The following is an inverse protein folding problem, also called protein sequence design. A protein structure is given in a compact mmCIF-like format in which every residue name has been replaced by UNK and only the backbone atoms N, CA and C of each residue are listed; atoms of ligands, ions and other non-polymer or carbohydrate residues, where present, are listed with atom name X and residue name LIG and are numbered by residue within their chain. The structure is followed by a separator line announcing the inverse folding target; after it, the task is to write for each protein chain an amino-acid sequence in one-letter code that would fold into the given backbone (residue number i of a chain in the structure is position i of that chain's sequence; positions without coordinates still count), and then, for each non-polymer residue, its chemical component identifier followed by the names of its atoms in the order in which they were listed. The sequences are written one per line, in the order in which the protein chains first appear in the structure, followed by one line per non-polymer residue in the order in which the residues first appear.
data_IF_549092916863
#
_entry.id   IF_549092916863
#
_cell.length_a   1.000
_cell.length_b   1.000
_cell.length_c   1.000
_cell.angle_alpha   90.00
_cell.angle_beta   90.00
_cell.angle_gamma   90.00
#
_symmetry.space_group_name_H-M   'P 1'
#
loop_
_entity.id
_entity.type
_entity.pdbx_description
1 polymer ?
#
# COMPACT_ATOMS: atom_id res chain seq x y z
N UNK A 1 -34.09 -3.56 -20.53
CA UNK A 1 -34.46 -3.10 -19.48
C UNK A 1 -33.51 -4.59 -18.97
N UNK A 2 -32.00 -4.72 -18.30
CA UNK A 2 -31.12 -5.91 -18.08
C UNK A 2 -29.72 -5.79 -17.93
N UNK A 3 -29.24 -4.30 -17.74
CA UNK A 3 -27.58 -3.96 -17.58
C UNK A 3 -26.97 -3.47 -16.20
N UNK A 4 -27.91 -3.14 -15.19
CA UNK A 4 -27.85 -2.83 -14.20
C UNK A 4 -27.53 -3.82 -12.77
N UNK A 5 -27.59 -4.93 -13.50
CA UNK A 5 -27.27 -5.36 -12.11
C UNK A 5 -25.38 -5.98 -11.73
N UNK A 6 -24.46 -5.48 -12.86
CA UNK A 6 -23.41 -6.01 -12.39
C UNK A 6 -22.26 -5.18 -11.61
N UNK A 7 -23.06 -3.95 -11.26
CA UNK A 7 -22.13 -2.96 -10.77
C UNK A 7 -22.08 -3.23 -9.08
N UNK A 8 -23.05 -4.18 -8.23
CA UNK A 8 -23.16 -3.83 -6.98
C UNK A 8 -22.15 -4.92 -5.90
N UNK A 9 -21.51 -5.71 -7.17
CA UNK A 9 -20.98 -7.17 -6.33
C UNK A 9 -19.46 -6.53 -5.99
N UNK A 10 -18.61 -5.81 -6.26
CA UNK A 10 -17.09 -5.36 -6.02
C UNK A 10 -16.89 -4.23 -5.39
N UNK A 11 -17.72 -4.36 -3.85
CA UNK A 11 -18.06 -2.77 -2.84
C UNK A 11 -17.53 -3.69 -1.62
N UNK A 12 -17.60 -5.11 -1.47
CA UNK A 12 -17.23 -5.28 -0.14
C UNK A 12 -15.69 -6.22 0.01
N UNK A 13 -14.65 -6.33 -1.03
CA UNK A 13 -13.81 -6.96 -0.57
C UNK A 13 -13.00 -5.88 0.46
N UNK A 14 -13.09 -4.74 1.18
CA UNK A 14 -11.97 -3.87 1.70
C UNK A 14 -11.49 -4.21 2.80
N UNK A 15 -11.99 -5.60 3.54
CA UNK A 15 -11.63 -5.62 4.74
C UNK A 15 -10.65 -6.80 5.37
N UNK A 16 -9.64 -7.62 4.71
CA UNK A 16 -9.33 -8.64 4.64
C UNK A 16 -7.61 -8.04 4.98
N UNK A 17 -7.13 -7.15 5.20
CA UNK A 17 -5.62 -7.10 4.80
C UNK A 17 -5.07 -6.68 5.91
N UNK A 18 -3.63 -7.62 6.67
CA UNK A 18 -3.04 -8.05 7.78
C UNK A 18 -2.66 -6.21 8.18
N UNK A 19 -2.72 -6.08 9.23
CA UNK A 19 -2.35 -4.56 9.81
C UNK A 19 -0.77 -4.74 9.82
N UNK A 20 0.02 -3.94 8.76
CA UNK A 20 1.59 -3.96 8.83
C UNK A 20 2.03 -2.69 9.89
N UNK A 21 2.43 -2.83 10.97
CA UNK A 21 2.99 -1.53 11.35
C UNK A 21 4.10 -1.76 12.05
N UNK A 22 4.73 -0.61 12.63
CA UNK A 22 5.81 -0.55 13.51
C UNK A 22 5.21 -1.04 14.86
N UNK A 23 6.44 -2.07 15.45
CA UNK A 23 5.48 -2.24 17.00
C UNK A 23 6.62 -2.41 18.03
N UNK A 24 5.99 -2.03 19.14
CA UNK A 24 7.30 -1.78 20.34
C UNK A 24 6.18 -1.89 21.53
N UNK A 25 5.76 -3.36 22.58
CA UNK A 25 5.51 -3.44 23.38
C UNK A 25 5.43 -2.79 24.68
N UNK A 26 4.01 -2.23 24.73
CA UNK A 26 4.07 -0.98 25.91
C UNK A 26 4.22 0.26 25.73
N UNK A 27 4.59 0.53 24.37
CA UNK A 27 4.12 1.68 24.31
C UNK A 27 3.11 1.93 23.80
N UNK A 28 2.48 3.49 23.77
CA UNK A 28 0.76 3.88 23.31
C UNK A 28 1.20 4.54 21.60
N UNK A 29 0.38 4.22 20.90
CA UNK A 29 0.25 4.32 19.38
C UNK A 29 0.69 5.68 19.26
N UNK A 30 0.06 6.66 20.15
CA UNK A 30 0.51 7.91 19.96
C UNK A 30 2.12 8.47 19.35
N UNK A 31 2.70 7.52 20.95
CA UNK A 31 4.20 7.75 21.16
C UNK A 31 4.45 7.21 19.46
N UNK A 32 4.57 6.22 19.14
CA UNK A 32 4.85 5.33 18.12
C UNK A 32 4.87 5.97 16.46
N UNK A 33 3.34 6.97 16.52
CA UNK A 33 3.24 7.94 15.38
C UNK A 33 4.30 9.18 15.63
N UNK A 34 4.67 9.44 16.91
CA UNK A 34 5.18 11.09 17.10
C UNK A 34 6.67 10.34 16.96
N UNK A 35 7.25 9.34 17.14
CA UNK A 35 8.39 8.84 16.48
C UNK A 35 9.04 8.21 15.16
N UNK A 36 7.91 8.21 14.48
CA UNK A 36 7.52 7.78 13.10
C UNK A 36 7.91 8.89 12.71
N UNK A 37 7.02 10.48 13.09
CA UNK A 37 7.19 11.50 12.26
C UNK A 37 8.65 12.25 12.01
N UNK A 38 8.98 11.92 13.41
CA UNK A 38 10.67 12.53 13.72
C UNK A 38 11.48 11.75 12.58
N UNK A 39 11.50 10.49 12.98
CA UNK A 39 12.44 9.46 11.77
C UNK A 39 11.84 10.28 10.36
N UNK A 40 10.43 10.45 9.68
CA UNK A 40 10.44 10.94 8.77
C UNK A 40 11.35 12.20 8.55
N UNK A 41 10.87 12.80 9.03
CA UNK A 41 12.03 14.80 9.08
C UNK A 41 13.10 14.78 9.19
N UNK A 42 13.68 13.36 9.99
CA UNK A 42 15.00 13.62 10.17
C UNK A 42 16.02 12.48 8.38
N UNK A 43 14.39 11.46 7.83
CA UNK A 43 15.19 10.78 6.78
C UNK A 43 14.57 12.08 5.51
N UNK A 44 13.98 13.07 5.79
CA UNK A 44 13.66 14.04 4.30
C UNK A 44 14.80 14.86 4.79
N UNK A 45 15.85 15.84 5.84
CA UNK A 45 16.79 16.20 6.50
C UNK A 45 17.59 15.55 5.81
N UNK A 46 18.01 14.10 5.87
CA UNK A 46 19.47 13.37 5.47
C UNK A 46 19.12 12.67 3.99
N UNK A 47 18.20 12.34 3.41
CA UNK A 47 18.20 11.88 1.81
C UNK A 47 17.09 12.97 1.52
N UNK A 48 17.41 13.80 1.02
CA UNK A 48 16.32 14.86 0.40
C UNK A 48 16.11 14.41 -1.12
N UNK A 49 14.50 15.17 -1.31
CA UNK A 49 14.19 14.75 -2.92
C UNK A 49 14.97 14.82 -4.16
N UNK A 50 15.14 13.92 -4.82
CA UNK A 50 15.89 13.95 -6.33
C UNK A 50 14.65 13.77 -6.66
N UNK A 51 14.26 14.60 -7.74
CA UNK A 51 13.24 14.66 -8.57
C UNK A 51 13.66 14.25 -10.17
N UNK A 52 13.77 13.26 -10.81
CA UNK A 52 14.56 13.03 -11.81
C UNK A 52 13.51 12.31 -12.93
N UNK A 53 13.54 12.41 -14.33
CA UNK A 53 12.97 12.54 -15.45
C UNK A 53 13.30 11.84 -16.20
N UNK A 54 12.49 10.47 -16.67
CA UNK A 54 12.99 9.30 -17.21
C UNK A 54 11.85 9.07 -18.38
N UNK A 55 11.99 8.94 -19.74
CA UNK A 55 11.16 8.87 -20.93
C UNK A 55 10.89 7.41 -20.83
N UNK A 56 9.85 6.56 -20.98
CA UNK A 56 9.92 5.38 -21.32
C UNK A 56 9.53 5.26 -22.83
N UNK A 57 10.08 4.91 -23.70
CA UNK A 57 9.47 4.67 -24.96
C UNK A 57 8.40 4.17 -25.62
N UNK A 58 7.55 4.64 -25.66
CA UNK A 58 6.24 3.60 -26.84
C UNK A 58 6.61 2.54 -27.14
N UNK A 59 5.45 1.64 -26.91
CA UNK A 59 5.47 0.22 -28.07
C UNK A 59 6.05 0.70 -29.54
N UNK A 60 6.30 -0.26 -29.79
CA UNK A 60 6.51 0.00 -31.62
C UNK A 60 5.02 -1.10 -31.86
N UNK A 61 4.44 -0.40 -32.57
CA UNK A 61 3.13 -1.14 -33.66
C UNK A 61 3.94 -1.82 -35.12
N UNK A 62 3.43 -2.93 -34.92
CA UNK A 62 4.04 -3.61 -36.23
C UNK A 62 3.20 -3.09 -37.28
N UNK A 63 3.37 -2.84 -38.79
CA UNK A 63 2.66 -3.20 -39.75
C UNK A 63 1.38 -3.92 -40.36
N UNK A 64 0.05 -3.37 -40.61
CA UNK A 64 -1.06 -4.21 -40.84
C UNK A 64 -1.76 -4.31 -41.52
N UNK A 65 -2.08 -5.06 -42.18
CA UNK A 65 -3.15 -4.89 -43.23
C UNK A 65 -4.53 -4.93 -43.09
N UNK A 66 -5.38 -3.73 -43.12
CA UNK A 66 -6.86 -3.90 -42.93
C UNK A 66 -7.42 -3.60 -44.29
N UNK A 67 -8.84 -4.96 -44.22
CA UNK A 67 -9.23 -5.22 -45.37
C UNK A 67 -10.71 -4.92 -44.96
N UNK A 68 -11.56 -3.71 -46.05
CA UNK A 68 -13.16 -3.47 -45.37
C UNK A 68 -14.36 -4.79 -46.39
N UNK A 69 -15.53 -4.55 -46.06
CA UNK A 69 -16.66 -5.58 -46.65
C UNK A 69 -16.51 -5.30 -47.92
N UNK A 70 -15.42 -4.82 -48.74
CA UNK A 70 -15.68 -4.93 -49.99
C UNK A 70 -13.97 -5.47 -50.51
N UNK A 71 -13.60 -6.07 -50.01
CA UNK A 71 -12.21 -6.82 -49.91
C UNK A 71 -10.99 -5.65 -50.57
N UNK A 72 -11.35 -4.40 -49.84
CA UNK A 72 -10.12 -3.57 -50.30
C UNK A 72 -9.72 -3.30 -49.10
N UNK A 73 -7.85 -3.74 -49.37
CA UNK A 73 -7.20 -3.92 -48.10
C UNK A 73 -6.03 -2.73 -48.10
N UNK A 74 -6.09 -1.95 -46.98
CA UNK A 74 -5.00 -0.94 -46.91
C UNK A 74 -3.96 -1.33 -46.04
N UNK A 75 -2.83 -1.29 -46.22
CA UNK A 75 -1.42 -1.27 -45.21
C UNK A 75 -1.28 0.14 -44.29
N UNK A 76 -1.48 -0.52 -43.19
CA UNK A 76 -1.24 1.14 -41.86
C UNK A 76 0.47 0.19 -41.93
N UNK A 77 1.16 1.18 -41.84
CA UNK A 77 2.76 1.35 -41.68
C UNK A 77 3.41 1.18 -40.39
N UNK A 78 4.10 0.46 -39.85
CA UNK A 78 4.65 0.24 -38.54
C UNK A 78 4.94 2.12 -37.71
N UNK A 79 4.56 1.87 -36.46
CA UNK A 79 4.70 3.21 -36.00
C UNK A 79 5.00 2.85 -34.28
N UNK A 80 5.99 3.84 -34.36
CA UNK A 80 5.57 4.12 -32.34
C UNK A 80 4.67 4.59 -31.87
N UNK A 81 4.32 4.16 -31.13
CA UNK A 81 3.03 4.66 -29.57
C UNK A 81 3.90 5.82 -28.99
N UNK A 82 3.21 6.92 -28.39
CA UNK A 82 4.08 8.21 -27.48
C UNK A 82 4.76 7.26 -26.43
N UNK A 83 5.32 8.23 -26.09
CA UNK A 83 6.18 8.07 -24.80
C UNK A 83 5.26 8.02 -23.87
N UNK A 84 5.74 7.92 -22.85
CA UNK A 84 5.56 7.81 -21.48
C UNK A 84 6.67 8.82 -20.93
N UNK A 85 6.12 10.23 -20.25
CA UNK A 85 6.90 10.67 -19.12
C UNK A 85 6.84 10.58 -17.99
N UNK A 86 7.87 10.15 -17.10
CA UNK A 86 7.75 9.62 -15.92
C UNK A 86 8.52 10.89 -14.78
N UNK A 87 8.31 11.44 -13.82
CA UNK A 87 9.23 12.24 -13.12
C UNK A 87 8.41 11.27 -11.70
N UNK A 88 10.00 11.17 -10.89
CA UNK A 88 10.29 10.46 -10.15
C UNK A 88 11.45 10.94 -8.81
N UNK A 89 11.13 10.70 -7.53
CA UNK A 89 12.22 11.11 -6.28
C UNK A 89 13.04 9.64 -6.66
N UNK A 90 13.84 9.66 -7.00
CA UNK A 90 14.93 8.68 -6.78
C UNK A 90 16.13 7.97 -6.44
N UNK A 91 15.46 9.67 -4.89
CA UNK A 91 16.19 9.04 -3.81
C UNK A 91 15.12 8.78 -2.76
N UNK A 92 13.73 8.20 -3.25
CA UNK A 92 12.48 7.66 -2.28
C UNK A 92 12.90 6.56 -1.08
N UNK A 93 13.26 5.40 -2.00
CA UNK A 93 13.68 4.21 -1.60
C UNK A 93 14.43 4.20 -0.39
N UNK A 94 15.96 5.29 -0.88
CA UNK A 94 17.02 5.30 -0.17
C UNK A 94 15.94 5.87 1.26
N UNK A 95 15.45 7.32 1.15
CA UNK A 95 14.62 7.96 2.48
C UNK A 95 14.04 6.61 3.23
N UNK A 96 13.00 6.13 2.46
CA UNK A 96 12.30 4.84 3.12
C UNK A 96 13.16 3.83 3.75
N UNK A 97 14.46 3.49 3.74
CA UNK A 97 15.36 2.63 4.22
C UNK A 97 15.71 3.57 5.76
N UNK A 98 16.15 4.71 5.40
CA UNK A 98 16.76 5.61 6.75
C UNK A 98 15.86 5.79 7.95
N UNK A 99 13.97 5.88 6.94
CA UNK A 99 13.07 5.72 8.49
C UNK A 99 13.11 4.86 8.59
N UNK A 100 13.02 3.58 8.13
CA UNK A 100 13.36 2.08 8.30
C UNK A 100 14.03 1.61 9.87
N UNK A 101 15.18 2.18 9.40
CA UNK A 101 16.71 2.01 10.48
C UNK A 101 16.22 2.76 11.41
N UNK A 102 15.96 4.39 11.20
CA UNK A 102 15.46 5.23 12.60
C UNK A 102 14.64 4.54 13.45
N UNK A 103 13.64 4.07 12.99
CA UNK A 103 12.39 2.75 13.80
C UNK A 103 13.06 1.56 14.53
N UNK A 104 14.17 1.03 14.08
CA UNK A 104 14.56 -0.17 13.95
C UNK A 104 15.61 0.77 15.44
N UNK A 105 16.80 1.71 15.75
CA UNK A 105 17.36 2.28 16.40
C UNK A 105 16.72 2.14 17.90
N UNK A 106 14.85 3.02 17.41
CA UNK A 106 14.07 3.59 18.29
C UNK A 106 13.84 1.79 19.04
N UNK A 107 14.26 0.82 18.97
CA UNK A 107 13.52 -0.48 19.27
C UNK A 107 12.22 -1.00 18.63
N UNK A 108 11.88 -0.36 17.51
CA UNK A 108 10.81 -0.92 16.88
C UNK A 108 10.97 -2.08 15.92
N UNK A 109 9.69 -3.11 16.09
CA UNK A 109 10.04 -4.04 14.59
C UNK A 109 8.54 -3.66 13.99
N UNK A 110 9.07 -4.16 12.44
CA UNK A 110 7.96 -4.22 11.30
C UNK A 110 7.25 -5.36 11.65
N UNK A 111 6.50 -5.78 12.20
CA UNK A 111 5.34 -6.42 12.09
C UNK A 111 3.72 -6.48 11.30
N UNK A 112 3.16 -8.19 10.51
CA UNK A 112 2.20 -8.12 10.53
C UNK A 112 1.30 -9.10 11.28
N UNK A 113 0.24 -8.09 11.54
CA UNK A 113 -0.60 -9.01 12.62
C UNK A 113 -2.13 -9.41 11.33
N UNK A 114 -2.38 -10.69 11.88
CA UNK A 114 -3.30 -11.31 10.89
C UNK A 114 -5.15 -10.51 11.69
N UNK A 115 -5.86 -10.42 10.73
CA UNK A 115 -7.16 -10.32 10.78
C UNK A 115 -7.59 -11.28 12.15
N UNK A 116 -8.63 -10.33 12.91
CA UNK A 116 -9.48 -11.80 13.59
C UNK A 116 -10.63 -13.08 13.18
N UNK A 117 -10.78 -13.87 13.06
CA UNK A 117 -11.28 -14.78 12.34
C UNK A 117 -12.67 -14.79 12.96
N UNK A 118 -13.88 -14.84 11.91
CA UNK A 118 -15.49 -14.72 12.12
C UNK A 118 -15.39 -14.90 13.29
N UNK A 119 -16.31 -13.95 14.35
CA UNK A 119 -17.37 -14.62 15.64
C UNK A 119 -16.51 -14.40 16.80
N UNK A 120 -15.57 -13.41 16.65
CA UNK A 120 -14.76 -12.75 18.10
C UNK A 120 -15.74 -11.86 19.00
N UNK A 121 -16.58 -12.03 19.65
CA UNK A 121 -17.07 -10.84 20.14
C UNK A 121 -16.31 -9.64 21.34
N UNK A 122 -15.64 -8.59 21.54
CA UNK A 122 -14.96 -7.97 21.97
C UNK A 122 -15.84 -6.82 22.07
N UNK A 123 -15.45 -5.80 23.52
CA UNK A 123 -16.05 -4.38 23.37
C UNK A 123 -15.60 -3.65 22.28
N UNK A 124 -16.15 -2.69 21.32
CA UNK A 124 -15.56 -2.10 20.53
C UNK A 124 -14.75 -1.01 21.12
N UNK A 125 -13.53 -1.20 20.86
CA UNK A 125 -12.58 -0.40 21.20
C UNK A 125 -11.17 0.23 20.37
N UNK A 126 -10.20 0.72 20.79
CA UNK A 126 -9.03 1.48 20.32
C UNK A 126 -7.98 0.56 21.20
N UNK A 127 -7.00 0.61 20.16
CA UNK A 127 -5.56 -0.08 20.77
C UNK A 127 -4.91 1.20 20.74
N UNK A 128 -4.79 1.87 22.81
CA UNK A 128 -4.07 3.15 23.12
C UNK A 128 -2.51 2.67 23.37
N UNK A 129 -2.34 1.64 23.60
CA UNK A 129 -0.76 1.18 24.25
C UNK A 129 -0.79 -0.35 23.97
N UNK A 130 0.15 -0.64 22.89
CA UNK A 130 1.34 -1.80 22.22
C UNK A 130 0.77 -3.16 23.68
N UNK A 131 -0.17 -4.19 23.20
CA UNK A 131 -0.01 -5.04 24.08
C UNK A 131 1.44 -6.22 23.67
N UNK A 132 1.57 -6.68 24.70
CA UNK A 132 2.64 -7.49 23.95
C UNK A 132 1.93 -8.80 23.30
N UNK A 133 2.60 -9.06 21.90
CA UNK A 133 2.04 -9.74 20.29
C UNK A 133 1.99 -11.18 21.16
N UNK A 134 0.74 -12.41 20.67
CA UNK A 134 1.21 -13.61 21.12
C UNK A 134 1.11 -13.90 19.52
N UNK A 135 0.99 -15.80 19.53
CA UNK A 135 0.48 -16.54 18.27
C UNK A 135 -0.82 -15.95 17.98
N UNK A 136 -1.74 -16.13 18.88
CA UNK A 136 -3.11 -15.78 18.80
C UNK A 136 -3.54 -14.39 18.67
N UNK A 137 -2.77 -13.35 18.63
CA UNK A 137 -3.14 -11.97 18.80
C UNK A 137 -3.90 -11.59 17.61
N UNK A 138 -4.68 -11.42 17.28
CA UNK A 138 -5.67 -10.12 15.62
C UNK A 138 -5.82 -9.14 16.00
N UNK A 139 -6.16 -8.79 14.71
CA UNK A 139 -6.68 -7.16 14.57
C UNK A 139 -8.13 -7.20 14.32
N UNK A 140 -9.20 -6.18 14.89
CA UNK A 140 -10.06 -6.02 14.41
C UNK A 140 -10.22 -4.25 13.90
N UNK A 141 -10.95 -4.26 12.89
CA UNK A 141 -11.15 -3.30 12.36
C UNK A 141 -12.46 -2.34 12.85
N UNK A 142 -12.85 -1.76 13.41
CA UNK A 142 -14.58 -1.02 13.33
C UNK A 142 -14.16 0.60 13.67
N UNK A 143 -14.76 1.19 12.51
CA UNK A 143 -15.11 2.29 12.07
C UNK A 143 -14.14 3.12 11.48
N UNK A 144 -13.29 3.18 11.11
CA UNK A 144 -11.72 3.57 10.80
C UNK A 144 -10.80 2.89 11.93
N UNK A 145 -11.21 3.27 13.09
CA UNK A 145 -10.45 2.17 14.39
C UNK A 145 -9.99 1.08 14.31
N UNK A 146 -8.77 0.89 14.65
CA UNK A 146 -7.92 -0.64 14.82
C UNK A 146 -8.20 -1.23 16.34
N UNK A 147 -8.15 -2.04 16.99
CA UNK A 147 -7.92 -2.57 17.96
C UNK A 147 -7.01 -4.33 17.69
N UNK A 148 -5.96 -4.35 18.30
CA UNK A 148 -5.30 -5.73 18.41
C UNK A 148 -5.56 -6.23 20.00
N UNK A 149 -6.29 -7.65 19.96
CA UNK A 149 -7.20 -8.63 21.15
C UNK A 149 -6.06 -9.92 20.46
N UNK A 150 -6.13 -10.37 21.78
CA UNK A 150 -5.82 -11.52 21.94
C UNK A 150 -6.86 -12.73 22.49
N UNK A 151 -7.39 -13.39 21.81
CA UNK A 151 -8.53 -14.48 21.99
C UNK A 151 -8.21 -15.34 22.95
N UNK A 152 -6.32 -16.08 23.13
CA UNK A 152 -6.72 -17.19 23.35
C UNK A 152 -6.17 -16.82 25.15
N UNK A 153 -6.27 -15.66 25.94
CA UNK A 153 -5.76 -14.82 26.90
C UNK A 153 -7.25 -14.77 27.84
#
# INVERSE_FOLDING_TARGET
MKSILACAALAFLTGCLPLGTYYKPGVEVARKDRDLMNCKVSGAQKVPVSQRTRIIPGPYYPSRQICDSDEKCYTIPGHYGPDQVEIYDANAPLREQVVAQCMTDGGYERVKIPHCKANIRVAPGQTKVFPKLTPTSCVIRQNGQWQIVDPGK
#
